data_IF_755719502835
#
_entry.id   IF_755719502835
#
_cell.length_a   1.000
_cell.length_b   1.000
_cell.length_c   1.000
_cell.angle_alpha   90.00
_cell.angle_beta   90.00
_cell.angle_gamma   90.00
#
_symmetry.space_group_name_H-M   'P 1'
#
loop_
_entity.id
_entity.type
_entity.pdbx_description
1 polymer ?
#
# COMPACT_ATOMS: atom_id res chain seq x y z
N UNK A 1 57.85 -13.70 -22.62
CA UNK A 1 56.71 -13.02 -22.30
C UNK A 1 55.66 -13.49 -21.96
N UNK A 2 54.77 -13.08 -20.71
CA UNK A 2 53.97 -13.44 -20.56
C UNK A 2 52.84 -13.79 -21.17
N UNK A 3 52.08 -15.03 -20.85
CA UNK A 3 50.99 -15.54 -21.29
C UNK A 3 49.81 -15.09 -19.94
N UNK A 4 48.45 -15.11 -20.32
CA UNK A 4 47.54 -14.40 -19.18
C UNK A 4 47.16 -15.66 -18.27
N UNK A 5 46.64 -15.51 -17.05
CA UNK A 5 45.63 -16.00 -16.33
C UNK A 5 45.14 -15.09 -15.42
N UNK A 6 43.45 -15.62 -16.02
CA UNK A 6 42.43 -17.02 -15.22
C UNK A 6 42.74 -16.56 -13.69
N UNK A 7 42.11 -15.64 -12.92
CA UNK A 7 41.55 -15.93 -11.48
C UNK A 7 40.40 -16.98 -11.72
N UNK A 8 40.24 -17.90 -10.99
CA UNK A 8 39.31 -19.03 -10.30
C UNK A 8 39.70 -19.85 -8.46
N UNK A 9 39.10 -19.35 -7.74
CA UNK A 9 38.89 -20.23 -6.44
C UNK A 9 39.46 -20.23 -5.61
N UNK A 10 39.21 -20.34 -4.01
CA UNK A 10 38.87 -20.76 -2.94
C UNK A 10 39.84 -20.50 -1.74
N UNK A 11 39.22 -20.68 -0.76
CA UNK A 11 39.41 -20.41 0.63
C UNK A 11 40.34 -22.20 1.58
N UNK A 12 41.48 -21.72 1.82
CA UNK A 12 40.76 -22.27 3.28
C UNK A 12 42.11 -22.00 4.37
N UNK A 13 41.74 -22.31 5.86
CA UNK A 13 42.15 -21.65 6.94
C UNK A 13 42.98 -22.67 7.42
N UNK A 14 43.44 -21.70 8.41
CA UNK A 14 44.76 -22.47 9.20
C UNK A 14 44.31 -21.92 11.02
N UNK A 15 44.45 -22.77 11.17
CA UNK A 15 43.92 -23.01 13.34
C UNK A 15 45.71 -23.33 13.38
N UNK A 16 45.77 -22.75 14.40
CA UNK A 16 47.04 -22.96 15.25
C UNK A 16 46.85 -22.34 17.33
N UNK A 17 46.93 -23.15 17.90
CA UNK A 17 46.65 -22.92 19.54
C UNK A 17 47.84 -23.83 19.68
N UNK A 18 48.48 -23.29 20.89
CA UNK A 18 48.70 -23.54 22.41
C UNK A 18 49.01 -22.17 23.13
N UNK A 19 48.25 -22.93 24.46
CA UNK A 19 48.07 -22.70 25.51
C UNK A 19 50.00 -21.86 26.60
N UNK A 20 49.48 -21.34 27.47
CA UNK A 20 49.55 -20.96 28.59
C UNK A 20 51.18 -19.74 29.26
N UNK A 21 50.99 -18.86 30.52
CA UNK A 21 51.70 -18.41 30.96
C UNK A 21 50.91 -16.77 31.71
N UNK A 22 50.53 -17.01 32.67
CA UNK A 22 50.27 -16.58 33.93
C UNK A 22 50.86 -14.74 33.83
N UNK A 23 49.97 -13.92 33.92
CA UNK A 23 49.54 -12.45 35.04
C UNK A 23 49.44 -11.03 34.70
N UNK A 24 48.16 -11.24 35.39
CA UNK A 24 47.46 -9.48 35.63
C UNK A 24 46.51 -9.49 36.27
N UNK A 25 46.29 -8.74 37.63
CA UNK A 25 45.75 -7.89 37.81
C UNK A 25 43.92 -7.71 37.59
N UNK A 26 43.23 -7.70 38.92
CA UNK A 26 42.33 -7.09 39.06
C UNK A 26 41.87 -5.56 39.22
N UNK A 27 41.32 -4.64 38.32
CA UNK A 27 40.74 -3.70 38.64
C UNK A 27 39.55 -3.44 38.59
N UNK A 28 38.99 -2.89 39.82
CA UNK A 28 37.51 -2.59 39.87
C UNK A 28 36.92 -1.09 39.37
N UNK A 29 35.55 -1.25 39.20
CA UNK A 29 34.77 -0.09 38.97
C UNK A 29 34.84 1.57 39.42
N UNK A 30 34.85 2.49 38.68
CA UNK A 30 34.10 3.73 39.59
C UNK A 30 33.91 4.58 38.22
N UNK A 31 32.60 4.41 38.27
CA UNK A 31 31.80 5.38 37.73
C UNK A 31 31.45 6.78 38.20
N UNK A 32 31.77 7.79 37.73
CA UNK A 32 31.45 9.18 38.37
C UNK A 32 30.88 10.07 37.37
N UNK A 33 29.66 10.75 37.50
CA UNK A 33 29.10 11.69 36.80
C UNK A 33 29.56 13.28 36.51
N UNK A 34 29.67 14.12 35.63
CA UNK A 34 29.75 15.22 35.83
C UNK A 34 28.58 15.91 36.32
N UNK A 35 28.99 16.92 37.39
CA UNK A 35 27.82 18.25 38.16
C UNK A 35 28.51 19.29 38.28
N UNK A 36 27.58 20.60 37.44
CA UNK A 36 27.58 21.70 38.17
C UNK A 36 26.79 22.71 37.21
N UNK A 37 26.24 23.84 37.91
CA UNK A 37 25.22 24.05 38.95
C UNK A 37 23.69 24.50 38.70
N UNK A 38 23.19 24.46 40.17
CA UNK A 38 21.66 25.05 39.99
C UNK A 38 21.55 26.59 39.63
N UNK A 39 20.37 27.07 39.44
CA UNK A 39 20.27 28.09 39.55
C UNK A 39 18.73 27.88 39.81
N UNK A 40 18.24 28.57 40.61
CA UNK A 40 16.66 28.51 41.48
C UNK A 40 15.79 29.23 40.76
N UNK A 41 14.41 28.46 40.52
CA UNK A 41 13.20 29.13 41.11
C UNK A 41 12.37 29.34 39.88
N UNK A 42 11.47 28.88 39.48
CA UNK A 42 10.15 29.32 39.24
C UNK A 42 8.67 27.78 39.52
N UNK A 43 8.15 27.66 40.34
CA UNK A 43 6.67 27.14 40.15
C UNK A 43 5.65 27.45 39.78
N UNK A 44 5.10 26.95 38.83
CA UNK A 44 3.85 27.03 38.16
C UNK A 44 3.56 25.84 38.07
N UNK A 45 2.47 25.71 39.19
CA UNK A 45 1.16 24.34 39.14
C UNK A 45 -0.16 24.69 38.22
N UNK A 46 -0.42 24.31 37.70
CA UNK A 46 -1.79 24.79 36.36
C UNK A 46 -2.10 23.54 36.67
N UNK A 47 -3.41 23.96 37.28
CA UNK A 47 -4.49 22.78 37.81
C UNK A 47 -5.15 22.56 36.48
N UNK A 48 -5.65 20.79 35.78
CA UNK A 48 -6.50 21.06 34.53
C UNK A 48 -8.01 21.20 35.39
N UNK A 49 -8.32 22.29 35.33
CA UNK A 49 -10.19 22.92 35.92
C UNK A 49 -11.06 22.02 34.43
N UNK A 50 -11.30 20.75 34.20
CA UNK A 50 -13.17 20.73 33.97
C UNK A 50 -13.48 21.30 32.82
N UNK A 51 -13.65 20.49 31.59
CA UNK A 51 -14.84 20.83 30.90
C UNK A 51 -15.43 19.54 30.94
N UNK A 52 -16.83 19.96 31.33
CA UNK A 52 -18.10 19.13 31.52
C UNK A 52 -18.84 19.50 30.39
N UNK A 53 -19.09 18.77 29.55
CA UNK A 53 -19.63 18.66 28.50
C UNK A 53 -21.28 17.79 28.70
N UNK A 54 -22.27 19.15 28.59
CA UNK A 54 -23.25 18.40 28.73
C UNK A 54 -24.51 18.08 27.64
N UNK A 55 -24.69 16.42 27.63
CA UNK A 55 -25.91 16.23 26.65
C UNK A 55 -27.17 16.05 26.87
N UNK A 56 -27.71 17.10 27.05
CA UNK A 56 -29.21 17.51 26.05
C UNK A 56 -30.15 16.18 25.76
N UNK A 57 -30.44 15.50 26.68
CA UNK A 57 -31.82 14.35 26.47
C UNK A 57 -33.05 15.71 25.61
N UNK A 58 -33.68 14.91 24.38
CA UNK A 58 -34.63 15.39 24.06
C UNK A 58 -35.45 14.22 23.25
N UNK A 59 -36.45 14.07 24.75
CA UNK A 59 -37.61 13.40 24.23
C UNK A 59 -38.61 13.16 23.11
N UNK A 60 -38.86 11.93 22.48
CA UNK A 60 -40.10 11.76 22.02
C UNK A 60 -41.60 12.32 22.16
N UNK A 61 -41.68 12.73 21.44
CA UNK A 61 -43.63 13.04 21.43
C UNK A 61 -44.24 13.02 20.17
N UNK A 62 -45.65 12.61 20.41
CA UNK A 62 -46.30 12.05 19.03
C UNK A 62 -47.30 13.20 18.52
N UNK A 63 -47.73 12.83 17.39
CA UNK A 63 -48.65 13.84 16.26
C UNK A 63 -49.09 15.30 16.78
N UNK A 64 -49.70 16.11 15.90
CA UNK A 64 -50.73 16.33 15.40
C UNK A 64 -50.86 17.38 14.34
N UNK A 65 -51.92 17.13 13.40
CA UNK A 65 -51.74 18.08 12.08
C UNK A 65 -52.51 18.91 11.98
N UNK A 66 -52.60 20.33 11.48
CA UNK A 66 -53.59 21.23 10.54
C UNK A 66 -52.80 22.47 10.52
N UNK A 67 -52.89 23.37 8.98
CA UNK A 67 -53.90 23.02 8.12
C UNK A 67 -54.36 24.81 7.56
N UNK A 68 -53.96 24.39 5.68
CA UNK A 68 -54.35 25.59 5.01
C UNK A 68 -53.32 26.73 5.15
N UNK A 69 -53.39 27.34 3.66
CA UNK A 69 -53.58 27.56 1.81
C UNK A 69 -52.55 27.92 1.73
N UNK A 70 -52.37 27.54 0.21
CA UNK A 70 -51.59 28.40 -0.84
C UNK A 70 -51.56 29.27 -1.94
N UNK A 71 -51.13 29.75 -2.74
CA UNK A 71 -51.01 30.07 -4.66
C UNK A 71 -49.84 30.95 -5.09
N UNK A 72 -49.57 31.00 -6.03
CA UNK A 72 -49.96 30.47 -7.15
C UNK A 72 -48.42 30.11 -8.29
N UNK A 73 -48.64 29.20 -8.86
CA UNK A 73 -48.55 28.84 -10.52
C UNK A 73 -48.03 30.05 -11.49
N UNK A 74 -47.02 29.32 -12.38
CA UNK A 74 -47.40 29.51 -13.90
C UNK A 74 -46.67 28.89 -14.47
N UNK A 75 -47.59 27.97 -15.11
CA UNK A 75 -46.85 26.86 -16.44
C UNK A 75 -46.52 27.56 -18.10
N UNK A 76 -45.94 27.38 -18.91
CA UNK A 76 -46.33 27.00 -20.12
C UNK A 76 -45.56 26.50 -21.14
N UNK A 77 -45.97 25.77 -21.46
CA UNK A 77 -45.43 24.38 -23.09
C UNK A 77 -45.05 25.21 -24.67
N UNK A 78 -44.50 24.30 -25.18
CA UNK A 78 -44.91 24.62 -26.72
C UNK A 78 -43.70 25.12 -27.41
N UNK A 79 -43.13 24.70 -28.25
CA UNK A 79 -43.23 24.04 -29.60
C UNK A 79 -42.27 23.26 -30.38
N UNK A 80 -42.34 22.62 -31.15
CA UNK A 80 -41.77 21.84 -31.91
C UNK A 80 -41.73 22.53 -33.71
N UNK A 81 -40.66 23.16 -34.44
CA UNK A 81 -41.00 22.42 -35.70
C UNK A 81 -39.86 21.88 -36.71
N UNK A 82 -40.13 21.34 -37.66
CA UNK A 82 -39.42 20.28 -38.17
C UNK A 82 -39.29 21.40 -39.89
N UNK A 83 -38.07 21.41 -40.35
CA UNK A 83 -37.76 21.46 -41.79
C UNK A 83 -36.29 21.43 -42.38
N UNK A 84 -36.07 20.26 -42.81
CA UNK A 84 -34.73 20.42 -44.33
C UNK A 84 -35.41 20.45 -45.52
N UNK A 85 -34.27 20.66 -46.29
CA UNK A 85 -32.73 20.63 -46.64
C UNK A 85 -32.11 21.60 -47.29
N UNK A 86 -30.87 21.73 -47.67
CA UNK A 86 -29.95 21.75 -48.47
C UNK A 86 -28.27 22.16 -47.92
N UNK A 87 -27.49 21.57 -48.93
CA UNK A 87 -26.00 21.70 -48.76
C UNK A 87 -25.28 22.70 -49.06
N UNK A 88 -24.50 23.29 -48.15
CA UNK A 88 -22.60 23.20 -48.60
C UNK A 88 -21.98 23.13 -47.48
N UNK A 89 -20.67 22.26 -48.68
CA UNK A 89 -19.53 21.87 -47.58
C UNK A 89 -18.81 22.91 -47.25
N UNK A 90 -18.45 22.95 -45.92
CA UNK A 90 -17.34 23.41 -45.67
C UNK A 90 -16.41 22.83 -44.38
N UNK A 91 -14.81 22.45 -45.25
CA UNK A 91 -13.98 21.74 -44.51
C UNK A 91 -14.01 22.82 -43.42
N UNK A 92 -13.98 22.10 -42.40
CA UNK A 92 -13.16 22.48 -40.85
C UNK A 92 -12.67 21.16 -40.42
N UNK A 93 -11.20 21.77 -40.34
CA UNK A 93 -9.99 20.68 -40.07
C UNK A 93 -10.12 21.10 -38.13
N UNK A 94 -10.67 20.12 -37.92
CA UNK A 94 -11.08 19.89 -36.44
C UNK A 94 -9.96 18.71 -36.31
N UNK A 95 -8.65 19.64 -35.55
CA UNK A 95 -7.77 19.24 -35.05
C UNK A 95 -8.47 18.00 -33.78
N UNK A 96 -8.60 16.99 -34.37
CA UNK A 96 -8.47 15.78 -33.38
C UNK A 96 -7.48 16.18 -32.37
N UNK A 97 -8.44 16.66 -30.97
CA UNK A 97 -7.38 16.76 -29.71
C UNK A 97 -7.91 15.96 -29.09
N UNK A 98 -7.27 14.37 -29.50
CA UNK A 98 -6.97 13.42 -28.59
C UNK A 98 -7.55 13.37 -26.91
N UNK A 99 -8.72 13.40 -26.60
CA UNK A 99 -8.39 13.17 -25.19
C UNK A 99 -7.90 11.98 -24.86
N UNK A 100 -6.71 12.05 -24.00
CA UNK A 100 -6.31 11.21 -23.59
C UNK A 100 -7.03 10.46 -22.78
N UNK A 101 -7.17 9.03 -23.09
CA UNK A 101 -8.13 8.00 -22.46
C UNK A 101 -7.59 8.15 -21.30
N UNK A 102 -8.39 8.45 -19.81
CA UNK A 102 -8.00 8.69 -18.89
C UNK A 102 -7.73 7.15 -18.22
N UNK A 103 -6.75 6.41 -18.18
CA UNK A 103 -6.89 4.72 -18.61
C UNK A 103 -5.14 4.64 -17.35
N UNK A 104 -5.65 4.01 -16.47
CA UNK A 104 -4.37 3.74 -15.55
C UNK A 104 -4.44 2.16 -14.39
N UNK A 105 -3.15 1.77 -14.99
CA UNK A 105 -3.04 0.47 -13.93
C UNK A 105 -2.62 0.73 -12.67
N UNK A 106 -3.58 -0.11 -12.49
CA UNK A 106 -3.58 -0.29 -10.63
C UNK A 106 -3.42 -1.90 -10.54
N UNK A 107 -1.80 -1.69 -10.17
CA UNK A 107 -1.18 -2.94 -9.49
C UNK A 107 -1.52 -3.40 -7.80
N UNK A 108 -1.90 -4.27 -7.36
CA UNK A 108 -1.94 -4.65 -6.07
C UNK A 108 -1.38 -6.34 -5.38
N UNK A 109 -0.17 -5.82 -4.80
CA UNK A 109 1.04 -7.06 -3.97
C UNK A 109 0.77 -7.28 -2.84
N UNK A 110 0.28 -8.65 -2.21
CA UNK A 110 0.46 -8.88 -0.93
C UNK A 110 1.76 -9.13 -0.73
N UNK A 111 2.50 -8.98 0.16
CA UNK A 111 3.92 -8.91 0.63
C UNK A 111 4.22 -10.46 0.45
N UNK A 112 5.49 -10.96 0.28
CA UNK A 112 5.81 -12.06 0.02
C UNK A 112 5.38 -12.84 1.62
N UNK A 113 6.21 -13.94 1.53
CA UNK A 113 5.67 -14.63 3.21
C UNK A 113 7.36 -14.41 4.17
N UNK A 114 6.51 -13.95 5.47
CA UNK A 114 7.37 -13.60 6.41
C UNK A 114 7.87 -14.48 7.63
N UNK A 115 8.99 -14.50 7.79
CA UNK A 115 9.38 -15.24 9.44
C UNK A 115 8.12 -15.65 10.15
N UNK A 116 6.78 -14.39 10.78
CA UNK A 116 5.93 -15.36 11.73
C UNK A 116 4.89 -15.65 10.48
N UNK A 117 5.02 -15.75 9.29
CA UNK A 117 4.00 -16.37 8.75
C UNK A 117 4.45 -18.04 8.35
N UNK A 118 5.40 -17.99 8.06
CA UNK A 118 6.21 -19.21 8.23
C UNK A 118 6.29 -20.15 9.37
N UNK A 119 6.27 -19.52 10.90
CA UNK A 119 6.16 -19.96 11.79
C UNK A 119 4.47 -20.42 12.69
N UNK A 120 3.45 -19.75 11.79
CA UNK A 120 2.29 -19.85 11.60
C UNK A 120 1.77 -18.93 13.16
N UNK A 121 2.16 -17.66 13.46
CA UNK A 121 2.17 -16.57 14.38
C UNK A 121 1.09 -15.80 13.71
N UNK A 122 0.55 -15.10 15.00
CA UNK A 122 -0.40 -14.08 14.48
C UNK A 122 0.32 -12.61 14.15
N UNK A 123 0.76 -11.86 13.11
CA UNK A 123 1.73 -10.80 12.92
C UNK A 123 1.15 -9.89 13.37
N UNK A 124 -0.05 -9.16 12.43
CA UNK A 124 -0.91 -7.89 13.08
C UNK A 124 0.50 -6.90 12.25
N UNK A 125 0.24 -6.20 13.33
CA UNK A 125 1.15 -4.56 13.23
C UNK A 125 3.02 -4.90 13.56
N UNK A 126 2.89 -6.18 14.08
CA UNK A 126 4.62 -6.10 14.33
C UNK A 126 5.66 -6.42 12.96
N UNK A 127 6.56 -5.76 13.51
CA UNK A 127 7.63 -5.63 12.14
C UNK A 127 8.57 -6.54 12.19
N UNK A 128 8.23 -7.53 10.95
CA UNK A 128 8.77 -8.62 10.73
C UNK A 128 9.65 -8.81 9.41
N UNK A 129 9.94 -8.88 9.03
CA UNK A 129 11.01 -9.28 7.83
C UNK A 129 10.79 -10.23 6.68
N UNK A 130 10.85 -10.47 5.58
CA UNK A 130 10.15 -11.56 4.88
C UNK A 130 11.33 -12.60 5.09
N UNK A 131 10.36 -13.97 4.28
CA UNK A 131 11.90 -14.91 4.57
C UNK A 131 12.13 -14.89 2.78
N UNK A 132 13.54 -16.48 3.02
CA UNK A 132 13.88 -16.43 2.25
C UNK A 132 12.78 -16.41 1.03
N UNK A 133 12.07 -17.35 0.72
CA UNK A 133 11.02 -17.78 0.15
C UNK A 133 10.19 -16.41 0.03
N UNK A 134 9.65 -15.43 0.75
CA UNK A 134 9.12 -14.63 1.03
C UNK A 134 9.86 -13.23 -0.24
N UNK A 135 10.77 -13.30 0.01
CA UNK A 135 12.38 -12.54 -1.23
C UNK A 135 12.17 -12.83 -2.76
N UNK A 136 12.05 -14.33 -2.82
CA UNK A 136 11.89 -14.79 -3.74
C UNK A 136 10.25 -14.68 -4.71
N UNK A 137 9.49 -14.60 -3.87
CA UNK A 137 8.12 -14.53 -4.13
C UNK A 137 8.25 -12.83 -4.44
N UNK A 138 8.41 -11.80 -3.94
CA UNK A 138 8.61 -10.69 -4.09
C UNK A 138 9.73 -10.24 -5.76
N UNK A 139 10.54 -10.76 -5.94
CA UNK A 139 11.23 -10.94 -7.05
C UNK A 139 10.44 -11.54 -8.18
N UNK A 140 9.48 -12.72 -7.74
CA UNK A 140 8.64 -13.41 -8.98
C UNK A 140 7.78 -12.54 -9.64
N UNK A 141 6.92 -11.73 -8.73
CA UNK A 141 6.05 -10.62 -7.99
C UNK A 141 6.70 -9.68 -9.30
N UNK A 142 7.82 -9.19 -9.38
CA UNK A 142 8.75 -7.99 -10.13
C UNK A 142 8.57 -8.42 -11.61
N UNK A 143 9.11 -9.51 -11.96
CA UNK A 143 9.21 -10.06 -13.13
C UNK A 143 8.01 -10.42 -13.94
N UNK A 144 6.55 -10.83 -13.00
CA UNK A 144 5.21 -10.65 -13.81
C UNK A 144 4.81 -9.13 -14.01
N UNK A 145 5.43 -8.34 -13.58
CA UNK A 145 4.84 -6.68 -13.95
C UNK A 145 6.11 -5.99 -14.49
N UNK A 146 6.86 -6.61 -14.86
CA UNK A 146 8.39 -6.07 -15.40
C UNK A 146 7.52 -5.58 -16.69
N UNK A 147 6.92 -5.27 -17.51
CA UNK A 147 6.51 -4.29 -18.46
C UNK A 147 5.18 -3.79 -18.51
N UNK A 148 4.79 -3.71 -17.14
CA UNK A 148 3.38 -2.61 -16.69
C UNK A 148 3.98 -1.65 -16.35
N UNK A 149 3.60 -0.38 -16.46
CA UNK A 149 4.48 0.57 -16.19
C UNK A 149 3.57 1.34 -14.97
N UNK A 150 4.67 1.53 -13.98
CA UNK A 150 4.65 2.01 -12.70
C UNK A 150 5.22 3.70 -12.99
N UNK A 151 4.34 4.27 -12.18
CA UNK A 151 4.82 5.69 -11.86
C UNK A 151 4.77 6.21 -10.83
N UNK A 152 3.67 5.35 -9.30
CA UNK A 152 3.93 6.24 -8.11
C UNK A 152 3.47 4.72 -7.54
N UNK A 153 4.44 4.29 -6.62
CA UNK A 153 4.32 3.01 -5.70
C UNK A 153 4.19 3.69 -4.23
N UNK A 154 2.80 2.90 -3.47
CA UNK A 154 2.26 2.88 -2.61
C UNK A 154 2.18 1.43 -1.41
N UNK A 155 3.19 1.84 -0.45
CA UNK A 155 3.56 1.03 0.85
C UNK A 155 2.91 1.17 2.10
N UNK A 156 2.88 -0.43 3.00
CA UNK A 156 2.48 0.06 4.59
C UNK A 156 3.52 0.42 5.09
N UNK A 157 3.32 0.86 6.33
CA UNK A 157 4.42 1.64 7.23
C UNK A 157 5.75 -0.09 7.61
N UNK A 158 4.87 -1.20 7.07
CA UNK A 158 6.01 -2.33 7.95
C UNK A 158 7.01 -3.05 6.94
N UNK A 159 8.09 -3.22 7.33
CA UNK A 159 9.06 -3.65 6.51
C UNK A 159 9.03 -4.67 5.55
N UNK A 160 7.82 -5.86 5.72
CA UNK A 160 8.12 -6.70 4.87
C UNK A 160 7.27 -6.26 3.37
N UNK A 161 6.61 -5.47 3.52
CA UNK A 161 5.68 -4.68 2.21
C UNK A 161 6.64 -3.45 1.59
N UNK A 162 7.45 -2.77 2.12
CA UNK A 162 8.57 -1.73 1.48
C UNK A 162 9.54 -2.73 1.07
N UNK A 163 9.77 -4.19 1.55
CA UNK A 163 10.89 -5.18 1.23
C UNK A 163 10.25 -5.55 -0.59
N UNK A 164 8.96 -6.20 -0.15
CA UNK A 164 8.08 -6.71 -1.25
C UNK A 164 8.56 -5.31 -2.64
N UNK A 165 7.92 -4.18 -2.34
CA UNK A 165 8.23 -3.79 -3.28
C UNK A 165 9.69 -3.30 -4.12
N UNK A 166 10.34 -2.95 -3.20
CA UNK A 166 11.85 -2.57 -3.49
C UNK A 166 12.62 -3.71 -4.37
N UNK A 167 12.10 -5.08 -3.70
CA UNK A 167 12.87 -6.26 -4.72
C UNK A 167 11.95 -6.32 -5.88
N UNK A 168 10.46 -6.49 -5.68
CA UNK A 168 10.02 -6.69 -7.39
C UNK A 168 10.39 -5.46 -7.73
N UNK A 169 10.53 -4.22 -8.09
CA UNK A 169 11.27 -2.92 -8.65
C UNK A 169 12.78 -3.69 -9.20
N UNK A 170 13.76 -4.47 -8.39
CA UNK A 170 14.85 -4.73 -9.05
C UNK A 170 14.66 -5.10 -10.26
N UNK A 171 13.67 -5.88 -10.64
CA UNK A 171 13.07 -7.00 -11.90
C UNK A 171 12.32 -6.28 -13.02
N UNK A 172 12.45 -5.22 -12.56
CA UNK A 172 11.29 -3.92 -13.48
C UNK A 172 11.98 -3.36 -14.86
N UNK A 173 11.57 -3.45 -15.99
CA UNK A 173 12.28 -2.99 -17.27
C UNK A 173 12.51 -1.82 -17.57
N UNK A 174 11.92 -0.61 -16.82
CA UNK A 174 11.76 0.75 -16.78
C UNK A 174 13.54 1.05 -16.20
N UNK A 175 13.51 0.13 -15.31
CA UNK A 175 15.11 0.44 -14.44
C UNK A 175 15.30 1.92 -13.86
N UNK A 176 13.72 2.12 -13.39
CA UNK A 176 13.94 3.88 -13.03
C UNK A 176 13.89 3.05 -11.49
N UNK A 177 14.74 4.01 -10.34
CA UNK A 177 14.74 3.98 -9.01
C UNK A 177 13.55 3.89 -8.03
N UNK A 178 12.82 2.72 -7.41
CA UNK A 178 12.20 3.32 -6.33
C UNK A 178 12.66 4.00 -5.32
N UNK A 179 12.15 5.44 -4.63
CA UNK A 179 13.09 5.89 -3.48
C UNK A 179 11.47 6.30 -2.69
N UNK A 180 12.28 5.75 -1.55
CA UNK A 180 11.03 5.84 -0.47
C UNK A 180 11.20 7.91 0.17
N UNK A 181 10.11 8.34 0.05
CA UNK A 181 9.95 9.88 0.47
C UNK A 181 9.62 9.82 1.87
N UNK A 182 10.33 10.68 2.23
CA UNK A 182 10.32 11.12 3.76
C UNK A 182 9.57 12.47 4.17
N UNK A 183 7.93 11.94 4.56
CA UNK A 183 7.38 13.45 4.93
C UNK A 183 7.14 13.75 6.79
N UNK A 184 7.65 12.81 7.40
CA UNK A 184 7.16 13.29 9.04
C UNK A 184 7.72 14.18 9.44
N UNK A 185 8.65 15.33 8.60
CA UNK A 185 9.14 16.47 9.05
C UNK A 185 9.61 17.11 8.09
N UNK A 186 9.75 18.55 7.95
CA UNK A 186 10.44 19.86 6.95
C UNK A 186 11.83 19.16 6.64
N UNK A 187 12.82 18.80 7.85
CA UNK A 187 13.87 17.91 7.62
C UNK A 187 14.33 16.86 6.48
N UNK A 188 13.10 15.63 7.36
CA UNK A 188 13.09 14.46 6.51
C UNK A 188 12.83 15.09 5.16
N UNK A 189 11.79 15.36 4.72
CA UNK A 189 12.14 16.04 2.91
C UNK A 189 13.00 16.44 2.30
N UNK A 190 13.98 16.90 3.50
CA UNK A 190 15.15 17.14 2.43
C UNK A 190 15.69 15.93 2.01
N UNK A 191 15.84 15.00 2.86
CA UNK A 191 16.46 13.61 2.84
C UNK A 191 16.09 13.04 1.72
N UNK A 192 15.11 12.99 1.17
CA UNK A 192 14.42 12.45 -0.06
C UNK A 192 14.78 13.78 -1.59
N UNK A 193 15.17 14.52 -1.26
CA UNK A 193 14.94 15.52 -2.18
C UNK A 193 16.26 15.42 -3.28
N UNK A 194 15.69 15.24 -4.59
CA UNK A 194 16.56 15.00 -5.75
C UNK A 194 16.59 15.76 -6.35
N UNK A 195 17.93 16.89 -6.88
CA UNK A 195 18.05 18.19 -7.37
C UNK A 195 18.51 18.07 -8.80
N UNK A 196 18.55 16.87 -9.64
CA UNK A 196 18.67 16.66 -11.13
C UNK A 196 17.07 16.20 -11.31
N UNK A 197 16.82 17.28 -12.51
CA UNK A 197 16.02 16.71 -13.57
C UNK A 197 15.84 15.75 -14.05
N UNK A 198 17.01 14.74 -14.49
CA UNK A 198 17.32 14.10 -15.10
C UNK A 198 16.80 12.69 -14.30
N UNK A 199 17.74 12.68 -12.89
CA UNK A 199 17.69 11.82 -11.97
C UNK A 199 16.15 11.93 -11.83
N UNK A 200 15.28 13.30 -10.99
CA UNK A 200 14.36 12.86 -10.88
C UNK A 200 13.20 12.00 -11.82
N UNK A 201 13.41 12.38 -13.35
CA UNK A 201 12.76 11.70 -14.27
C UNK A 201 13.09 10.03 -14.17
N UNK A 202 14.48 9.33 -13.79
CA UNK A 202 14.22 8.48 -13.51
C UNK A 202 14.15 7.49 -12.15
N UNK A 203 13.38 8.12 -11.53
CA UNK A 203 12.77 7.54 -10.33
C UNK A 203 11.49 7.57 -10.02
N UNK A 204 10.79 6.86 -9.29
CA UNK A 204 9.41 6.20 -8.90
C UNK A 204 9.79 6.87 -7.43
N UNK A 205 8.28 7.63 -7.12
CA UNK A 205 8.01 7.80 -5.45
C UNK A 205 7.63 6.41 -4.95
N UNK A 206 8.11 6.39 -3.63
CA UNK A 206 7.78 5.39 -2.95
C UNK A 206 6.83 6.22 -1.72
N UNK A 207 5.12 6.00 -1.13
CA UNK A 207 4.97 6.56 -0.24
C UNK A 207 4.92 5.40 1.02
N UNK A 208 5.24 5.63 1.63
CA UNK A 208 4.91 4.39 3.27
C UNK A 208 3.86 5.25 4.22
N UNK A 209 2.80 4.50 4.37
CA UNK A 209 1.61 4.87 5.42
C UNK A 209 1.25 3.75 5.90
N UNK A 210 0.49 4.22 7.60
CA UNK A 210 0.35 3.38 8.24
C UNK A 210 -1.17 2.69 8.21
N UNK A 211 -1.45 3.79 6.89
CA UNK A 211 -3.23 2.73 6.83
C UNK A 211 -3.47 2.34 5.66
N UNK A 212 -2.07 1.50 5.22
CA UNK A 212 -2.07 0.46 4.74
C UNK A 212 -1.26 -0.70 5.12
N UNK A 213 -1.39 -0.55 6.37
CA UNK A 213 -0.98 -1.86 7.82
C UNK A 213 -1.89 -2.63 7.45
N UNK A 214 -1.49 -3.86 7.87
CA UNK A 214 -1.59 -4.91 8.55
C UNK A 214 -3.19 -5.12 9.45
N UNK A 215 -4.02 -5.66 9.58
CA UNK A 215 -4.99 -5.46 10.50
C UNK A 215 -4.62 -6.03 11.78
N UNK A 216 -4.52 -5.15 13.02
CA UNK A 216 -3.52 -5.03 14.01
C UNK A 216 -4.75 -6.46 14.87
N UNK A 217 -3.66 -7.11 15.77
CA UNK A 217 -4.34 -8.51 16.20
C UNK A 217 -4.41 -8.09 17.24
N UNK A 218 -4.40 -7.18 17.73
CA UNK A 218 -3.98 -7.29 19.44
C UNK A 218 -3.76 -7.96 20.31
N UNK A 219 -4.09 -8.58 21.33
CA UNK A 219 -3.38 -9.25 22.34
C UNK A 219 -3.16 -10.48 21.36
N UNK A 220 -3.69 -11.19 20.80
CA UNK A 220 -3.12 -12.39 19.58
C UNK A 220 -1.84 -12.15 19.20
N UNK A 221 -1.10 -11.26 18.91
CA UNK A 221 -0.16 -11.04 18.64
C UNK A 221 1.14 -11.56 18.93
N UNK A 222 1.78 -12.56 17.78
CA UNK A 222 2.76 -13.01 18.62
C UNK A 222 2.53 -15.04 18.30
N UNK A 223 1.64 -14.97 19.26
CA UNK A 223 0.62 -15.93 19.46
C UNK A 223 0.85 -17.36 18.04
N UNK A 224 0.91 -18.57 18.23
CA UNK A 224 1.01 -19.39 17.50
C UNK A 224 -0.97 -19.84 17.19
N UNK A 225 -1.17 -19.74 16.02
CA UNK A 225 -2.38 -19.91 15.15
C UNK A 225 -3.30 -20.98 15.56
N UNK A 226 -2.31 -22.45 15.62
CA UNK A 226 -2.60 -23.21 16.48
C UNK A 226 -3.11 -24.02 17.70
N UNK A 227 -1.98 -23.15 18.93
CA UNK A 227 -2.01 -23.38 19.78
C UNK A 227 -3.01 -22.34 20.56
N UNK A 228 -3.82 -21.31 19.80
CA UNK A 228 -4.75 -20.02 20.52
C UNK A 228 -5.55 -21.01 19.74
N UNK A 229 -6.17 -21.87 19.03
CA UNK A 229 -7.41 -22.46 18.67
C UNK A 229 -7.41 -23.18 20.03
N UNK A 230 -6.25 -24.08 20.16
CA UNK A 230 -6.81 -24.74 21.25
C UNK A 230 -7.02 -24.95 22.26
N UNK A 231 -6.53 -22.87 22.78
CA UNK A 231 -6.58 -22.46 24.22
C UNK A 231 -8.06 -22.21 24.55
N UNK A 232 -8.70 -21.05 22.87
CA UNK A 232 -9.65 -20.41 22.96
C UNK A 232 -11.28 -20.86 22.34
N UNK A 233 -10.40 -22.51 21.66
CA UNK A 233 -11.76 -23.04 20.78
C UNK A 233 -11.50 -22.13 19.46
N UNK A 234 -11.46 -23.20 18.34
CA UNK A 234 -11.55 -23.28 16.81
C UNK A 234 -12.57 -22.10 16.15
N UNK A 235 -13.64 -22.27 16.82
CA UNK A 235 -15.12 -21.12 16.63
C UNK A 235 -14.37 -19.65 16.97
N UNK A 236 -13.94 -19.44 18.08
CA UNK A 236 -13.48 -18.13 18.46
C UNK A 236 -12.60 -17.61 17.84
N UNK A 237 -11.32 -18.53 17.75
CA UNK A 237 -9.94 -17.85 16.60
C UNK A 237 -10.68 -17.70 15.52
N UNK A 238 -11.84 -18.26 15.16
CA UNK A 238 -12.03 -18.42 13.61
C UNK A 238 -12.96 -17.44 13.22
N UNK A 239 -13.88 -16.74 14.17
CA UNK A 239 -14.67 -15.61 14.28
C UNK A 239 -13.36 -14.04 14.47
N UNK A 240 -12.56 -14.12 15.97
CA UNK A 240 -11.56 -12.95 15.60
C UNK A 240 -10.72 -13.11 13.85
N UNK A 241 -10.48 -14.19 13.34
CA UNK A 241 -9.70 -13.68 12.17
C UNK A 241 -10.47 -14.06 10.95
N UNK A 242 -11.66 -13.76 11.09
CA UNK A 242 -12.38 -14.05 9.26
C UNK A 242 -13.64 -13.36 9.67
N UNK A 243 -14.09 -12.76 11.24
CA UNK A 243 -15.43 -11.88 11.13
C UNK A 243 -15.02 -10.78 10.75
N UNK A 244 -16.04 -9.93 10.04
CA UNK A 244 -16.01 -8.39 9.02
C UNK A 244 -15.85 -7.40 10.67
N UNK A 245 -16.91 -7.76 11.41
CA UNK A 245 -17.02 -6.58 13.17
C UNK A 245 -16.12 -7.33 14.32
N UNK A 246 -16.26 -8.06 14.26
CA UNK A 246 -15.75 -8.96 15.24
C UNK A 246 -14.53 -8.43 15.91
N UNK A 247 -13.91 -7.49 16.29
CA UNK A 247 -11.96 -7.94 17.08
C UNK A 247 -11.67 -9.13 17.37
N UNK A 248 -10.94 -9.08 17.30
CA UNK A 248 -9.57 -9.62 18.62
C UNK A 248 -9.42 -8.61 19.82
N UNK A 249 -9.06 -9.04 21.14
CA UNK A 249 -8.77 -8.80 21.96
C UNK A 249 -7.93 -7.00 22.08
N UNK A 250 -8.26 -6.37 22.23
CA UNK A 250 -7.18 -5.20 22.05
C UNK A 250 -6.97 -4.75 20.21
N UNK A 251 -7.64 -5.51 19.66
CA UNK A 251 -7.34 -5.30 18.05
C UNK A 251 -8.47 -4.70 17.10
N UNK A 252 -8.26 -4.70 16.11
CA UNK A 252 -8.84 -4.16 14.94
C UNK A 252 -9.76 -5.21 13.81
N UNK A 253 -10.97 -4.95 13.88
CA UNK A 253 -11.66 -5.95 12.88
C UNK A 253 -11.24 -5.50 11.57
N UNK A 254 -11.93 -6.68 10.84
CA UNK A 254 -11.93 -6.20 9.13
C UNK A 254 -12.46 -4.77 8.94
N UNK A 255 -13.43 -4.20 9.19
CA UNK A 255 -14.18 -3.01 9.30
C UNK A 255 -13.43 -1.99 9.63
N UNK A 256 -12.89 -1.95 10.88
CA UNK A 256 -12.05 -0.87 11.28
C UNK A 256 -10.45 -0.70 10.31
N UNK A 257 -10.23 -2.01 10.24
CA UNK A 257 -8.98 -1.85 8.66
C UNK A 257 -9.71 -1.56 7.54
N UNK A 258 -10.94 -1.69 6.89
CA UNK A 258 -11.22 -1.02 6.01
C UNK A 258 -11.48 -0.02 5.92
N UNK A 259 -11.90 0.75 6.99
CA UNK A 259 -12.23 1.88 6.99
C UNK A 259 -11.19 2.95 6.86
N UNK A 260 -10.27 2.40 7.28
CA UNK A 260 -8.81 3.27 7.31
C UNK A 260 -7.93 3.15 6.13
N UNK A 261 -8.12 2.08 5.19
CA UNK A 261 -7.66 1.63 4.19
C UNK A 261 -8.31 2.38 3.04
N UNK A 262 -9.59 2.37 2.94
CA UNK A 262 -10.00 2.25 1.57
C UNK A 262 -10.41 3.71 2.16
N UNK A 263 -10.44 4.46 2.87
CA UNK A 263 -10.46 6.18 2.77
C UNK A 263 -9.02 6.60 2.56
N UNK A 264 -8.16 6.51 3.01
CA UNK A 264 -6.77 6.50 2.62
C UNK A 264 -7.01 6.06 0.94
N UNK A 265 -6.88 5.18 0.05
CA UNK A 265 -6.91 4.79 -1.40
C UNK A 265 -7.54 5.37 -1.61
N UNK A 266 -9.32 6.53 -1.40
CA UNK A 266 -10.16 7.19 -2.05
C UNK A 266 -9.28 8.51 -1.95
N UNK A 267 -8.75 8.83 -0.89
CA UNK A 267 -8.51 10.14 -1.09
C UNK A 267 -6.90 10.67 -1.76
N UNK A 268 -5.56 9.59 -1.22
CA UNK A 268 -4.60 9.62 -1.57
C UNK A 268 -4.07 8.96 -2.75
N UNK A 269 -4.56 8.03 -3.46
CA UNK A 269 -4.35 6.65 -4.29
C UNK A 269 -5.27 7.08 -5.87
N UNK A 270 -6.48 6.87 -5.16
CA UNK A 270 -7.22 7.03 -6.52
C UNK A 270 -7.30 8.53 -7.60
N UNK A 271 -6.89 9.35 -6.76
CA UNK A 271 -6.92 10.73 -7.38
C UNK A 271 -5.84 10.90 -8.65
N UNK A 272 -4.85 10.19 -7.98
CA UNK A 272 -3.42 9.61 -8.91
C UNK A 272 -3.75 9.05 -10.03
N UNK A 273 -4.91 7.75 -10.21
CA UNK A 273 -5.17 6.79 -10.93
C UNK A 273 -6.12 7.70 -12.02
N UNK A 274 -7.05 8.53 -11.52
CA UNK A 274 -7.93 9.97 -12.25
C UNK A 274 -6.46 10.58 -13.12
N UNK A 275 -5.25 10.88 -12.33
CA UNK A 275 -4.50 11.61 -13.13
C UNK A 275 -3.82 11.15 -14.40
N UNK A 276 -4.17 9.83 -14.43
CA UNK A 276 -3.70 8.97 -15.29
C UNK A 276 -2.36 8.10 -14.91
N UNK A 277 -2.03 7.95 -13.87
CA UNK A 277 -0.88 7.39 -13.15
C UNK A 277 -1.23 6.17 -13.44
N UNK A 278 0.18 5.48 -13.55
CA UNK A 278 0.06 3.69 -13.04
C UNK A 278 0.23 3.74 -11.30
N UNK A 279 -0.10 2.75 -10.64
CA UNK A 279 0.30 2.70 -9.48
C UNK A 279 0.37 1.53 -8.55
N UNK A 280 1.36 1.24 -8.39
CA UNK A 280 1.47 0.06 -7.73
C UNK A 280 1.12 0.02 -6.00
N UNK A 281 0.74 -0.64 -5.40
CA UNK A 281 0.64 -0.62 -3.78
C UNK A 281 1.34 -2.29 -3.65
N UNK A 282 2.03 -2.26 -2.28
CA UNK A 282 2.45 -3.23 -1.86
C UNK A 282 2.03 -3.59 -0.58
N UNK A 283 1.05 -4.29 0.01
CA UNK A 283 0.47 -4.10 1.28
C UNK A 283 0.70 -5.72 1.89
N UNK A 284 -0.63 -5.69 2.55
CA UNK A 284 -0.93 -7.02 3.14
C UNK A 284 -2.07 -7.58 3.24
N UNK A 285 -2.54 -8.52 3.72
CA UNK A 285 -3.92 -9.36 3.27
C UNK A 285 -4.92 -8.51 3.78
N UNK A 286 -5.65 -8.11 4.86
CA UNK A 286 -6.66 -7.67 5.31
C UNK A 286 -6.51 -6.15 4.87
N UNK A 287 -5.58 -5.64 4.55
CA UNK A 287 -5.60 -4.35 3.92
C UNK A 287 -6.17 -4.37 2.28
N UNK A 288 -5.47 -5.02 1.39
CA UNK A 288 -5.59 -5.14 0.22
C UNK A 288 -7.22 -5.86 -0.03
N UNK A 289 -7.26 -6.77 0.98
CA UNK A 289 -8.87 -7.27 1.13
C UNK A 289 -9.66 -6.19 0.90
N UNK A 290 -10.10 -5.33 1.62
CA UNK A 290 -10.57 -3.90 2.05
C UNK A 290 -10.66 -2.97 0.86
N UNK A 291 -9.23 -3.00 0.28
CA UNK A 291 -9.45 -2.07 -1.02
C UNK A 291 -9.87 -3.10 -2.25
N UNK A 292 -10.07 -3.94 -2.07
CA UNK A 292 -10.58 -4.80 -3.29
C UNK A 292 -12.12 -5.42 -2.88
N UNK A 293 -12.54 -5.02 -1.91
CA UNK A 293 -13.96 -4.69 -1.12
C UNK A 293 -14.97 -4.01 -1.97
N UNK A 294 -13.83 -2.79 -1.73
CA UNK A 294 -14.67 -1.43 -2.57
C UNK A 294 -14.11 -1.64 -3.56
N UNK A 295 -13.14 -2.69 -4.62
CA UNK A 295 -13.03 -2.01 -6.27
C UNK A 295 -14.12 -2.69 -6.83
N UNK A 296 -14.24 -3.92 -6.44
CA UNK A 296 -15.63 -4.97 -6.65
C UNK A 296 -16.71 -5.12 -5.99
N UNK A 297 -17.01 -3.90 -4.76
CA UNK A 297 -18.15 -3.91 -4.22
C UNK A 297 -18.62 -5.05 -3.59
N UNK A 298 -17.71 -6.25 -3.44
CA UNK A 298 -18.04 -7.04 -2.72
C UNK A 298 -18.87 -6.95 -1.03
N UNK A 299 -19.96 -7.79 -0.67
CA UNK A 299 -20.20 -7.96 0.42
C UNK A 299 -19.20 -8.57 1.27
N UNK A 300 -19.59 -8.23 2.68
CA UNK A 300 -18.90 -9.13 4.02
C UNK A 300 -18.69 -10.12 4.35
N UNK A 301 -19.67 -11.30 3.65
CA UNK A 301 -19.62 -12.59 3.15
C UNK A 301 -18.64 -12.46 2.29
N UNK A 302 -18.23 -11.84 0.88
CA UNK A 302 -17.95 -12.48 -0.26
C UNK A 302 -16.06 -12.34 0.45
N UNK A 303 -15.96 -10.77 0.82
CA UNK A 303 -14.44 -10.74 1.47
C UNK A 303 -13.79 -11.67 2.26
N UNK A 304 -14.79 -12.18 2.98
CA UNK A 304 -14.36 -13.12 4.38
C UNK A 304 -13.60 -14.08 3.24
N UNK A 305 -14.37 -15.01 2.41
CA UNK A 305 -14.03 -15.91 1.60
C UNK A 305 -12.79 -15.46 0.54
N UNK A 306 -12.04 -14.08 0.32
CA UNK A 306 -11.39 -13.86 -0.56
C UNK A 306 -9.75 -13.90 0.11
N UNK A 307 -9.08 -14.93 -1.02
CA UNK A 307 -7.70 -15.43 -0.53
C UNK A 307 -7.21 -14.23 -1.55
N UNK A 308 -6.05 -14.07 -0.78
CA UNK A 308 -4.92 -13.17 -1.69
C UNK A 308 -3.50 -14.08 -1.25
N UNK A 309 -2.78 -14.93 -2.16
CA UNK A 309 -1.36 -15.67 -2.26
C UNK A 309 -0.77 -14.26 -2.22
N UNK A 310 0.76 -14.85 -1.15
CA UNK A 310 1.70 -13.55 -0.90
C UNK A 310 2.58 -13.52 -2.47
N UNK A 311 3.20 -12.83 -2.72
CA UNK A 311 4.16 -12.42 -3.72
C UNK A 311 2.97 -12.54 -5.32
N UNK A 312 1.80 -13.14 -5.41
CA UNK A 312 1.11 -12.66 -6.04
C UNK A 312 0.28 -11.08 -6.63
N UNK A 313 0.56 -10.76 -7.80
CA UNK A 313 -0.10 -9.24 -8.29
C UNK A 313 -1.12 -9.61 -8.68
N UNK A 314 -1.88 -8.74 -8.52
CA UNK A 314 -2.92 -8.68 -8.92
C UNK A 314 -3.43 -7.38 -9.62
N UNK A 315 -4.09 -7.23 -10.96
CA UNK A 315 -4.01 -6.01 -11.87
C UNK A 315 -5.64 -5.74 -12.01
N UNK A 316 -5.63 -4.37 -12.04
CA UNK A 316 -6.90 -3.59 -12.51
C UNK A 316 -6.42 -2.91 -13.67
N UNK A 317 -7.50 -2.46 -14.72
CA UNK A 317 -7.62 -1.61 -15.34
C UNK A 317 -8.24 -0.20 -14.88
N UNK A 318 -8.09 0.67 -14.48
CA UNK A 318 -8.48 1.58 -14.03
C UNK A 318 -9.27 2.85 -15.59
N UNK A 319 -10.41 2.94 -15.74
CA UNK A 319 -10.84 3.77 -16.66
C UNK A 319 -12.05 4.42 -16.70
N UNK A 320 -12.12 5.74 -16.88
CA UNK A 320 -13.60 6.59 -16.65
C UNK A 320 -13.95 5.98 -15.20
N UNK A 321 -13.43 6.01 -13.87
CA UNK A 321 -14.16 6.21 -12.86
C UNK A 321 -14.35 4.44 -12.48
N UNK A 322 -14.06 3.36 -13.43
CA UNK A 322 -14.10 2.13 -13.50
C UNK A 322 -13.11 1.64 -13.08
N UNK A 323 -12.99 0.55 -12.42
CA UNK A 323 -12.12 -0.58 -12.04
C UNK A 323 -12.56 -1.81 -12.67
N UNK A 324 -11.56 -1.99 -13.69
CA UNK A 324 -11.59 -3.91 -14.39
C UNK A 324 -10.70 -4.47 -13.71
N UNK A 325 -11.11 -5.64 -13.33
CA UNK A 325 -10.42 -6.42 -12.53
C UNK A 325 -9.57 -7.28 -13.84
N UNK A 326 -8.47 -7.61 -14.22
CA UNK A 326 -7.66 -8.36 -14.79
C UNK A 326 -6.56 -9.70 -14.09
N UNK A 327 -6.96 -9.93 -12.95
CA UNK A 327 -6.57 -11.06 -12.59
C UNK A 327 -4.95 -10.54 -12.45
N UNK A 328 -3.89 -11.93 -11.93
CA UNK A 328 -2.26 -12.03 -11.89
C UNK A 328 -1.80 -12.29 -13.54
N UNK A 329 -0.95 -10.93 -13.58
CA UNK A 329 0.31 -10.81 -14.94
C UNK A 329 1.05 -12.51 -14.39
N UNK A 330 0.90 -13.36 -15.69
CA UNK A 330 1.44 -14.34 -15.78
C UNK A 330 3.00 -15.01 -15.81
N UNK A 331 3.43 -13.61 -16.53
CA UNK A 331 4.30 -12.95 -16.85
C UNK A 331 4.90 -12.33 -18.10
N UNK A 332 5.88 -12.01 -18.24
CA UNK A 332 6.44 -11.16 -19.63
C UNK A 332 6.24 -11.64 -20.64
N UNK A 333 6.28 -13.04 -20.72
CA UNK A 333 6.31 -13.85 -22.15
C UNK A 333 4.59 -13.75 -22.75
N UNK A 334 3.91 -14.11 -22.42
CA UNK A 334 2.06 -14.04 -21.92
C UNK A 334 1.61 -12.79 -22.50
N UNK A 335 0.90 -13.56 -23.87
CA UNK A 335 0.19 -12.80 -24.28
C UNK A 335 -0.89 -12.10 -23.76
N UNK A 336 -1.32 -12.44 -22.94
CA UNK A 336 -2.74 -11.94 -21.75
C UNK A 336 -2.58 -10.91 -21.54
N UNK A 337 -1.77 -10.02 -20.38
CA UNK A 337 -1.57 -8.76 -19.41
C UNK A 337 -1.67 -7.25 -21.10
N UNK A 338 -0.66 -7.30 -21.71
CA UNK A 338 -0.70 -6.54 -22.74
C UNK A 338 -1.74 -5.96 -24.20
N UNK A 339 -2.24 -7.61 -24.18
CA UNK A 339 -3.64 -7.54 -25.10
C UNK A 339 -4.71 -6.61 -24.61
N UNK A 340 -4.68 -6.55 -23.34
CA UNK A 340 -5.92 -5.70 -22.68
C UNK A 340 -6.24 -3.96 -22.73
N UNK A 341 -5.02 -3.67 -23.50
CA UNK A 341 -5.12 -2.17 -23.70
C UNK A 341 -4.29 -1.13 -24.42
N UNK A 342 -4.47 -0.70 -25.75
CA UNK A 342 -3.41 -0.18 -26.32
C UNK A 342 -2.52 1.25 -25.67
N UNK A 343 -2.70 1.24 -24.60
CA UNK A 343 -1.87 2.01 -24.17
C UNK A 343 -0.49 1.25 -23.82
N UNK A 344 -1.15 -0.35 -22.82
CA UNK A 344 0.19 -0.70 -22.52
C UNK A 344 1.09 -1.87 -23.54
N UNK A 345 -0.09 -2.17 -24.95
CA UNK A 345 0.70 -2.86 -25.42
C UNK A 345 2.00 -1.96 -26.17
N UNK A 346 1.29 -0.76 -26.38
CA UNK A 346 2.60 0.43 -27.12
C UNK A 346 3.72 0.54 -25.96
N UNK A 347 3.48 0.62 -24.65
CA UNK A 347 4.31 0.77 -23.84
C UNK A 347 5.46 -0.02 -23.81
N UNK A 348 4.58 -1.57 -23.75
CA UNK A 348 5.90 -3.00 -24.34
C UNK A 348 6.35 -2.57 -25.68
N UNK A 349 5.98 -2.04 -26.63
CA UNK A 349 6.65 -2.07 -27.83
C UNK A 349 7.57 -0.94 -27.83
N UNK A 350 7.91 0.15 -26.92
CA UNK A 350 8.75 0.76 -26.98
C UNK A 350 9.75 0.66 -26.01
N UNK A 351 9.10 -0.47 -24.75
CA UNK A 351 9.95 -0.53 -24.28
C UNK A 351 11.18 -1.96 -25.12
N UNK A 352 10.40 -2.97 -25.77
CA UNK A 352 11.45 -4.07 -26.73
C UNK A 352 12.48 -3.02 -28.29
N UNK A 353 12.12 -2.07 -28.16
CA UNK A 353 12.69 -1.50 -28.96
C UNK A 353 14.00 -0.52 -28.54
N UNK A 354 14.09 -0.01 -27.00
CA UNK A 354 14.79 0.44 -26.61
C UNK A 354 15.81 -1.01 -25.67
N UNK A 355 15.48 -1.73 -26.01
CA UNK A 355 16.51 -2.90 -25.44
C UNK A 355 17.48 -3.67 -26.52
N UNK A 356 17.33 -3.03 -27.52
CA UNK A 356 18.39 -3.10 -29.03
C UNK A 356 19.27 -1.64 -28.87
#
# INVERSE_FOLDING_TARGET
MVCGSSWNSRMDAAVCNPFLGTSSSRCYVSSRPCVCPDLRGSSMRLSSEFFKVEIGRSERSLFQSSGKKPSPIIALASQTSVSDPFSTSSKNNYSDSSKKSNEAALILIRHGESLWNEKNLFTGSVDVPLTKKGVEEAIEAGKRISNIPVDMIYTSSLIRAQMTAMLAMTQHRQRKVPIILHDENERARTWSRIYSEETKKQSIPVITDWQLNERMYGELQGLNKQETAERYGKEQVHEWRRSYDIPPPNGESLEMCAQRAVMYFRNEIEPQLFAGKNVMIAAHGNSLRSIIMCLDKLTSQEVISLELSTGIPLLYIFKEGRYVRRGSPVGPTEAGVYAYTRTLAQYRQNLDEMSY
#
